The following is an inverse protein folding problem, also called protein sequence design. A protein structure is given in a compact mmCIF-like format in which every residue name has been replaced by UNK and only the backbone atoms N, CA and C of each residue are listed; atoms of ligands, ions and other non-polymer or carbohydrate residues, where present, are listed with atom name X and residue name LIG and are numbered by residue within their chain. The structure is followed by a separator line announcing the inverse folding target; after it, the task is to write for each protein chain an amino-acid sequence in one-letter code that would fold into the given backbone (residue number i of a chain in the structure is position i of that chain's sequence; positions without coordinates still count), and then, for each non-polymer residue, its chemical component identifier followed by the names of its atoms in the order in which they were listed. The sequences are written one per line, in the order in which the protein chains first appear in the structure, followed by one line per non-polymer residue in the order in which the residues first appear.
data_IF_781509312279
#
_entry.id   IF_781509312279
#
_cell.length_a   1.000
_cell.length_b   1.000
_cell.length_c   1.000
_cell.angle_alpha   90.00
_cell.angle_beta   90.00
_cell.angle_gamma   90.00
#
_symmetry.space_group_name_H-M   'P 1'
#
loop_
_entity.id
_entity.type
_entity.pdbx_description
1 polymer ?
#
# COMPACT_ATOMS: atom_id res chain seq x y z
N UNK A 1 -2.89 -1.05 -13.75
CA UNK A 1 -1.55 -0.54 -14.24
C UNK A 1 -0.62 -1.84 -14.44
N UNK A 2 0.42 -1.85 -14.92
CA UNK A 2 1.03 -3.32 -15.33
C UNK A 2 2.20 -2.96 -14.27
N UNK A 3 2.23 -3.53 -12.71
CA UNK A 3 3.75 -3.14 -12.25
C UNK A 3 5.05 -4.12 -12.03
N UNK A 4 5.15 -5.04 -12.76
CA UNK A 4 5.99 -6.21 -13.49
C UNK A 4 6.39 -5.14 -14.46
N UNK A 5 5.95 -4.84 -15.52
CA UNK A 5 6.93 -3.83 -16.23
C UNK A 5 7.20 -2.35 -15.71
N UNK A 6 6.31 -1.42 -15.07
CA UNK A 6 6.82 -0.87 -13.95
C UNK A 6 8.38 -0.81 -13.35
N UNK A 7 8.45 -1.72 -12.65
CA UNK A 7 9.42 -2.14 -12.07
C UNK A 7 10.59 -2.62 -12.64
N UNK A 8 10.35 -3.33 -13.66
CA UNK A 8 11.51 -3.50 -14.64
C UNK A 8 12.04 -2.42 -15.55
N UNK A 9 11.47 -1.58 -16.19
CA UNK A 9 12.07 0.15 -16.75
C UNK A 9 12.31 0.56 -15.65
N UNK A 10 11.89 0.53 -14.58
CA UNK A 10 12.58 1.75 -13.50
C UNK A 10 14.02 0.95 -12.96
N UNK A 11 14.02 -0.18 -12.73
CA UNK A 11 15.38 -0.86 -12.41
C UNK A 11 15.95 -0.31 -13.99
N UNK A 12 16.12 -0.49 -14.95
CA UNK A 12 16.61 -0.60 -16.04
C UNK A 12 16.73 1.66 -16.69
N UNK A 13 16.25 2.17 -15.83
CA UNK A 13 16.12 3.79 -15.87
C UNK A 13 15.35 4.26 -16.83
N UNK A 14 14.40 3.18 -17.91
CA UNK A 14 14.03 3.78 -18.58
C UNK A 14 12.27 4.10 -18.56
N UNK A 15 12.15 3.96 -17.18
CA UNK A 15 10.55 4.82 -16.55
C UNK A 15 10.49 6.00 -16.85
N UNK A 16 9.07 6.44 -17.25
CA UNK A 16 8.60 7.84 -17.64
C UNK A 16 8.93 8.77 -16.49
N UNK A 17 8.67 10.06 -16.91
CA UNK A 17 8.40 10.77 -14.97
C UNK A 17 7.42 10.72 -14.89
N UNK A 18 6.33 9.96 -14.96
CA UNK A 18 4.87 9.79 -14.21
C UNK A 18 5.19 8.25 -13.53
N UNK A 19 5.94 7.56 -14.01
CA UNK A 19 5.89 6.35 -13.17
C UNK A 19 6.94 6.37 -12.44
N UNK A 20 8.13 6.86 -12.41
CA UNK A 20 8.84 7.58 -11.19
C UNK A 20 8.47 8.30 -10.18
N UNK A 21 7.44 9.64 -10.41
CA UNK A 21 6.60 9.90 -9.74
C UNK A 21 5.75 9.23 -9.02
N UNK A 22 5.21 8.15 -9.77
CA UNK A 22 4.37 7.40 -8.81
C UNK A 22 5.13 6.81 -8.22
N UNK A 23 6.17 5.78 -8.46
CA UNK A 23 6.92 4.94 -7.36
C UNK A 23 7.51 6.13 -5.97
N UNK A 24 8.03 7.55 -6.30
CA UNK A 24 8.17 8.46 -5.49
C UNK A 24 6.87 8.72 -4.17
N UNK A 25 5.95 9.11 -4.82
CA UNK A 25 4.59 9.31 -4.09
C UNK A 25 4.32 8.16 -3.46
N UNK A 26 4.31 6.89 -3.94
CA UNK A 26 4.21 5.55 -3.16
C UNK A 26 4.91 5.68 -1.69
N UNK A 27 6.13 5.93 -1.77
CA UNK A 27 7.26 5.66 -1.37
C UNK A 27 6.94 6.94 0.23
N UNK A 28 6.52 8.06 -0.26
CA UNK A 28 6.37 8.99 0.52
C UNK A 28 5.16 8.57 1.35
N UNK A 29 4.27 8.42 0.59
CA UNK A 29 2.91 7.70 1.33
C UNK A 29 3.58 6.74 2.27
N UNK A 30 3.90 5.67 2.56
CA UNK A 30 4.21 4.52 3.25
C UNK A 30 5.12 5.63 4.67
N UNK A 31 5.75 6.14 4.05
CA UNK A 31 7.48 6.71 4.89
C UNK A 31 5.88 8.35 6.14
N UNK A 32 4.88 8.96 5.40
CA UNK A 32 4.22 9.37 6.52
C UNK A 32 3.13 8.56 7.39
N UNK A 33 2.70 7.28 6.50
CA UNK A 33 1.93 6.59 7.52
C UNK A 33 2.39 5.63 8.56
N UNK A 34 3.85 5.56 8.48
CA UNK A 34 4.78 4.91 9.28
C UNK A 34 5.01 5.88 10.58
N UNK A 35 4.84 6.84 10.28
CA UNK A 35 5.27 8.50 11.05
C UNK A 35 6.84 8.76 11.15
N UNK A 36 7.64 8.08 10.16
CA UNK A 36 8.88 8.05 9.75
C UNK A 36 9.60 9.63 9.31
N UNK A 37 8.77 10.10 8.96
CA UNK A 37 8.91 11.26 7.30
C UNK A 37 10.41 12.18 7.99
N UNK A 38 9.60 12.87 9.69
CA UNK A 38 10.52 13.84 10.50
C UNK A 38 11.77 13.10 10.45
N UNK A 39 12.21 11.79 10.82
CA UNK A 39 13.31 10.63 11.36
C UNK A 39 14.01 11.15 10.16
N UNK A 40 13.19 10.67 8.71
CA UNK A 40 14.23 10.94 7.72
C UNK A 40 14.79 12.27 7.09
N UNK A 41 13.83 13.27 7.18
CA UNK A 41 14.46 14.27 6.90
C UNK A 41 15.74 15.02 8.07
N UNK A 42 15.64 14.33 8.61
CA UNK A 42 16.59 14.86 10.07
C UNK A 42 17.85 14.38 10.00
N UNK A 43 18.08 13.05 9.14
CA UNK A 43 19.16 11.96 8.93
C UNK A 43 19.62 12.27 7.51
N UNK A 44 19.20 12.49 6.95
CA UNK A 44 19.26 12.25 5.60
C UNK A 44 19.36 13.44 4.80
N UNK A 45 18.31 14.72 5.38
CA UNK A 45 18.05 16.39 4.94
C UNK A 45 16.44 16.15 3.94
N UNK A 46 15.92 17.04 3.10
CA UNK A 46 14.65 16.82 2.79
C UNK A 46 14.27 16.29 1.09
N UNK A 47 15.59 15.41 0.54
CA UNK A 47 16.03 15.03 -0.77
C UNK A 47 16.04 13.56 0.02
N UNK A 48 15.96 12.90 0.89
CA UNK A 48 15.94 11.53 1.44
C UNK A 48 14.77 10.56 0.51
N UNK A 49 14.05 11.29 -0.23
CA UNK A 49 13.22 10.33 -0.93
C UNK A 49 14.03 9.70 -2.03
N UNK A 50 15.26 10.62 -2.91
CA UNK A 50 15.72 10.60 -3.86
C UNK A 50 16.60 9.44 -3.66
N UNK A 51 17.31 9.39 -2.38
CA UNK A 51 17.97 8.24 -1.97
C UNK A 51 17.55 6.72 -1.31
N UNK A 52 16.24 7.07 -1.22
CA UNK A 52 15.57 5.51 -1.01
C UNK A 52 15.16 5.24 -2.67
N UNK A 53 14.90 5.98 -3.69
CA UNK A 53 14.81 5.60 -4.75
C UNK A 53 16.00 5.22 -5.31
N UNK A 54 17.00 5.57 -4.93
CA UNK A 54 18.17 5.27 -5.80
C UNK A 54 18.44 4.06 -5.18
N UNK A 55 18.33 3.63 -3.74
CA UNK A 55 18.58 2.44 -3.44
C UNK A 55 17.84 1.01 -3.67
N UNK A 56 16.42 1.84 -4.02
CA UNK A 56 15.25 0.66 -4.46
C UNK A 56 15.42 0.29 -6.21
N UNK A 57 16.23 0.99 -6.84
CA UNK A 57 16.28 1.09 -8.05
C UNK A 57 18.10 0.07 -8.34
N UNK A 58 18.93 0.20 -7.51
CA UNK A 58 20.14 -0.42 -6.83
C UNK A 58 19.54 -2.06 -6.88
N UNK A 59 18.45 -2.31 -5.56
CA UNK A 59 18.05 -3.78 -5.10
C UNK A 59 17.50 -4.09 -6.81
N UNK A 60 16.46 -3.69 -7.28
CA UNK A 60 15.92 -3.99 -8.81
C UNK A 60 16.33 -4.60 -9.54
N UNK A 61 17.68 -3.70 -9.89
CA UNK A 61 19.14 -4.20 -10.93
C UNK A 61 19.26 -5.50 -10.80
N UNK A 62 19.51 -5.65 -8.69
CA UNK A 62 20.25 -6.99 -8.69
C UNK A 62 19.39 -8.50 -9.17
N UNK A 63 17.97 -7.66 -8.25
CA UNK A 63 16.72 -8.62 -8.80
C UNK A 63 15.49 -9.10 -10.02
N UNK A 64 16.35 -8.25 -11.04
CA UNK A 64 15.77 -7.90 -12.20
C UNK A 64 14.98 -9.36 -12.95
N UNK A 65 15.92 -10.03 -13.06
CA UNK A 65 15.60 -11.91 -13.23
C UNK A 65 14.52 -12.27 -12.70
N UNK A 66 14.51 -12.44 -11.37
CA UNK A 66 13.41 -12.43 -10.74
C UNK A 66 12.10 -12.17 -10.97
N UNK A 67 11.81 -10.92 -11.17
CA UNK A 67 10.85 -9.89 -11.64
C UNK A 67 10.52 -10.31 -13.40
N UNK A 68 11.45 -10.57 -14.07
CA UNK A 68 11.38 -11.00 -15.42
C UNK A 68 10.95 -12.31 -15.18
N UNK A 69 10.70 -13.26 -14.71
CA UNK A 69 10.48 -14.37 -14.57
C UNK A 69 8.77 -14.54 -13.69
N UNK A 70 8.25 -14.02 -13.19
CA UNK A 70 7.24 -13.66 -12.76
C UNK A 70 6.16 -13.13 -13.55
N UNK A 71 5.23 -13.77 -13.83
CA UNK A 71 3.97 -13.78 -14.63
C UNK A 71 3.04 -12.52 -14.84
N UNK A 72 2.74 -12.30 -13.38
CA UNK A 72 1.89 -11.33 -12.89
C UNK A 72 2.79 -10.75 -11.26
N UNK A 73 2.82 -9.46 -11.24
CA UNK A 73 2.93 -8.75 -9.81
C UNK A 73 1.86 -7.42 -9.97
N UNK A 74 1.48 -8.05 -8.51
CA UNK A 74 0.10 -7.27 -7.94
C UNK A 74 0.78 -5.94 -7.23
N UNK A 75 -0.37 -5.15 -6.79
CA UNK A 75 0.02 -4.06 -6.19
C UNK A 75 0.55 -4.01 -5.00
N UNK A 76 0.35 -5.46 -4.12
CA UNK A 76 0.42 -5.72 -2.91
C UNK A 76 2.19 -6.10 -2.50
N UNK A 77 2.27 -6.86 -4.21
CA UNK A 77 3.74 -6.96 -3.87
C UNK A 77 4.90 -6.08 -4.33
N UNK A 78 4.08 -4.98 -5.04
CA UNK A 78 4.96 -3.79 -5.13
C UNK A 78 5.06 -2.91 -3.65
N UNK A 79 4.26 -2.96 -3.08
CA UNK A 79 4.36 -2.15 -1.84
C UNK A 79 4.99 -3.36 -0.82
N UNK A 80 5.19 -4.22 -1.12
CA UNK A 80 6.19 -4.84 -0.53
C UNK A 80 7.19 -4.68 -0.36
N UNK A 81 7.44 -4.31 -1.84
CA UNK A 81 9.03 -3.84 -2.27
C UNK A 81 9.73 -2.60 -1.75
N UNK A 82 8.56 -1.96 -2.04
CA UNK A 82 8.71 -0.28 -1.27
C UNK A 82 8.82 -0.42 0.02
N UNK A 83 8.26 -0.78 0.90
CA UNK A 83 8.37 -1.09 2.43
C UNK A 83 9.69 -1.63 2.56
N UNK A 84 10.29 -2.82 2.22
CA UNK A 84 11.18 -3.34 2.30
C UNK A 84 12.38 -3.03 2.22
N UNK A 85 12.20 -1.44 1.02
CA UNK A 85 13.54 -1.27 0.82
C UNK A 85 13.26 0.38 1.59
N UNK A 86 12.07 0.95 2.07
CA UNK A 86 12.45 1.60 3.23
C UNK A 86 12.46 1.32 4.48
N UNK A 87 12.08 -0.13 4.86
CA UNK A 87 12.63 -0.37 6.45
C UNK A 87 14.18 -0.91 6.49
N UNK A 88 14.70 -1.56 5.26
CA UNK A 88 16.33 -1.44 5.26
C UNK A 88 16.82 -0.33 5.08
N UNK A 89 16.29 0.70 4.92
CA UNK A 89 16.72 2.29 4.46
C UNK A 89 16.83 2.54 5.85
N UNK A 90 16.05 2.91 6.60
CA UNK A 90 15.49 2.55 8.19
C UNK A 90 16.45 2.12 9.01
N UNK A 91 16.41 1.10 8.79
CA UNK A 91 17.68 0.46 9.60
C UNK A 91 19.23 0.87 9.82
N UNK A 92 19.34 1.57 8.53
CA UNK A 92 20.63 2.17 8.53
C UNK A 92 20.71 3.61 9.51
N UNK A 93 19.69 4.15 10.26
CA UNK A 93 19.64 5.02 11.10
C UNK A 93 20.64 4.27 12.46
N UNK A 94 21.75 4.10 12.68
CA UNK A 94 22.58 3.45 13.90
C UNK A 94 21.28 5.01 15.28
N UNK A 95 20.93 3.88 15.64
CA UNK A 95 20.99 4.28 17.45
C UNK A 95 22.37 4.81 17.59
N UNK A 96 22.24 5.90 18.39
CA UNK A 96 23.80 6.94 18.86
C UNK A 96 23.57 6.30 20.25
N UNK A 97 24.06 4.50 20.17
CA UNK A 97 24.66 4.11 21.32
C UNK A 97 26.24 4.52 21.03
N UNK A 98 26.47 5.27 22.29
CA UNK A 98 27.79 5.28 22.45
C UNK A 98 28.71 4.10 22.17
N UNK A 99 29.22 3.79 20.71
CA UNK A 99 30.16 2.53 20.37
C UNK A 99 31.60 2.52 21.77
N UNK A 100 31.60 2.10 22.80
CA UNK A 100 32.79 1.72 23.47
C UNK A 100 33.71 1.31 22.55
N UNK A 101 35.16 1.72 22.44
CA UNK A 101 36.16 1.55 21.56
C UNK A 101 36.54 -0.02 21.55
N UNK A 102 36.39 -0.50 22.36
CA UNK A 102 36.69 -1.76 22.35
C UNK A 102 35.77 -3.11 21.52
N UNK A 103 34.74 -2.43 20.98
CA UNK A 103 33.81 -3.16 20.08
C UNK A 103 34.15 -3.06 18.47
N UNK A 104 35.99 -2.86 18.36
CA UNK A 104 36.60 -2.44 17.25
C UNK A 104 37.28 -3.78 16.51
N UNK A 105 37.10 -4.96 17.71
CA UNK A 105 37.12 -6.45 16.91
C UNK A 105 36.99 -6.75 15.36
N UNK A 106 37.99 -6.52 15.06
CA UNK A 106 37.28 -7.01 13.61
C UNK A 106 36.18 -8.09 13.30
N UNK A 107 34.99 -8.12 13.06
CA UNK A 107 34.04 -9.31 12.66
C UNK A 107 34.18 -9.53 11.00
N UNK A 108 34.49 -10.66 10.76
CA UNK A 108 34.63 -11.56 9.23
C UNK A 108 33.59 -11.16 8.93
N UNK A 109 33.78 -11.08 7.27
CA UNK A 109 32.68 -10.34 6.20
C UNK A 109 32.38 -11.63 5.93
N UNK A 110 32.05 -12.96 6.01
CA UNK A 110 30.98 -14.29 5.74
C UNK A 110 29.68 -14.60 6.26
N UNK A 111 29.01 -14.47 7.40
CA UNK A 111 28.18 -14.26 7.71
C UNK A 111 26.57 -13.50 7.54
N UNK A 112 27.01 -12.20 7.17
CA UNK A 112 25.76 -11.44 7.07
C UNK A 112 24.94 -11.63 5.74
N UNK A 113 25.65 -12.66 4.47
CA UNK A 113 24.86 -12.89 3.27
C UNK A 113 23.85 -13.61 2.90
N UNK A 114 23.88 -14.42 4.08
CA UNK A 114 22.69 -15.78 4.00
C UNK A 114 21.44 -15.71 5.01
N UNK A 115 21.33 -14.66 5.46
CA UNK A 115 19.91 -14.70 6.54
C UNK A 115 19.37 -13.09 5.68
N UNK A 116 19.35 -12.50 5.23
CA UNK A 116 18.20 -11.44 4.39
C UNK A 116 17.79 -11.58 2.82
N UNK A 117 18.78 -12.48 2.08
CA UNK A 117 18.54 -12.87 0.92
C UNK A 117 16.88 -14.03 0.62
N UNK A 118 16.63 -14.93 1.48
CA UNK A 118 15.68 -15.89 1.65
C UNK A 118 13.89 -14.50 1.96
N UNK A 119 13.58 -13.69 2.82
CA UNK A 119 12.51 -13.22 2.90
C UNK A 119 11.91 -12.24 2.02
N UNK A 120 12.58 -11.89 1.01
CA UNK A 120 12.14 -10.78 0.16
C UNK A 120 11.37 -11.01 -1.22
N UNK A 121 11.47 -12.44 -1.44
CA UNK A 121 11.12 -13.01 -2.49
C UNK A 121 10.58 -14.59 -2.14
N UNK A 122 10.74 -15.22 -1.40
CA UNK A 122 9.77 -16.21 -0.64
C UNK A 122 8.75 -16.82 -0.60
N UNK A 123 7.50 -15.42 -0.37
CA UNK A 123 6.11 -15.34 -0.30
C UNK A 123 5.60 -16.18 -1.49
N UNK A 124 5.12 -17.82 -0.98
CA UNK A 124 4.44 -18.35 -2.26
C UNK A 124 2.94 -17.27 -2.49
N UNK A 125 2.39 -17.27 -3.46
CA UNK A 125 1.46 -17.07 -4.11
C UNK A 125 -0.15 -17.25 -4.05
N UNK A 126 0.02 -18.34 -2.73
CA UNK A 126 -1.33 -18.86 -2.74
C UNK A 126 -2.07 -18.68 -1.53
N UNK A 127 -1.52 -17.85 -0.60
CA UNK A 127 -2.14 -17.42 0.69
C UNK A 127 -2.41 -15.73 1.30
N UNK A 128 -2.06 -14.79 -0.20
CA UNK A 128 -2.76 -13.40 0.20
C UNK A 128 -3.60 -12.86 -0.56
N UNK A 129 -4.12 -13.60 -1.98
CA UNK A 129 -5.17 -13.53 -2.83
C UNK A 129 -6.33 -13.85 -1.89
N UNK A 130 -6.55 -15.02 -0.39
CA UNK A 130 -7.62 -15.28 0.34
C UNK A 130 -7.65 -14.35 1.47
N UNK A 131 -6.67 -13.88 1.84
CA UNK A 131 -6.49 -12.70 2.94
C UNK A 131 -6.71 -11.26 3.03
N UNK A 132 -6.63 -10.73 1.74
CA UNK A 132 -7.18 -9.65 0.77
C UNK A 132 -8.68 -8.87 1.52
N UNK A 133 -9.58 -9.50 1.60
CA UNK A 133 -11.27 -9.39 1.16
C UNK A 133 -11.36 -9.02 2.75
N UNK A 134 -11.42 -9.91 3.87
CA UNK A 134 -11.34 -9.55 5.00
C UNK A 134 -10.92 -8.56 5.83
N UNK A 135 -9.11 -8.12 5.01
CA UNK A 135 -8.97 -7.16 5.85
C UNK A 135 -9.19 -5.70 5.21
N UNK A 136 -9.55 -5.95 4.03
CA UNK A 136 -10.11 -4.72 2.76
C UNK A 136 -11.44 -4.37 3.76
N UNK A 137 -12.50 -5.40 3.86
CA UNK A 137 -13.19 -5.15 5.04
C UNK A 137 -13.33 -4.52 5.81
N UNK A 138 -12.14 -4.73 6.17
CA UNK A 138 -12.24 -4.18 8.40
C UNK A 138 -11.46 -2.94 7.80
N UNK A 139 -10.56 -2.33 7.02
CA UNK A 139 -10.34 -0.80 6.67
C UNK A 139 -11.11 0.24 6.51
N UNK A 140 -12.47 -0.55 5.46
CA UNK A 140 -13.42 -0.06 4.87
C UNK A 140 -14.42 0.71 5.91
N UNK A 141 -14.67 -0.28 6.71
CA UNK A 141 -15.57 0.13 8.22
C UNK A 141 -14.73 0.94 9.41
N UNK A 142 -13.53 0.65 9.26
CA UNK A 142 -12.88 1.46 10.39
C UNK A 142 -13.03 2.95 9.55
N UNK A 143 -12.90 3.42 8.52
CA UNK A 143 -13.02 4.73 7.66
C UNK A 143 -14.47 5.45 7.64
N UNK A 144 -15.67 4.45 7.72
CA UNK A 144 -16.98 5.20 7.42
C UNK A 144 -17.63 5.20 8.85
N UNK A 145 -18.17 6.50 9.36
CA UNK A 145 -19.28 6.62 10.10
C UNK A 145 -20.40 5.87 9.90
N UNK A 146 -21.29 5.48 10.57
CA UNK A 146 -22.61 4.75 11.31
C UNK A 146 -23.42 5.72 9.98
N UNK A 147 -23.69 6.97 9.75
CA UNK A 147 -24.11 7.98 9.48
C UNK A 147 -23.77 8.06 7.91
N UNK A 148 -22.46 7.02 7.36
CA UNK A 148 -22.34 7.39 6.11
C UNK A 148 -22.87 5.93 5.16
N UNK A 149 -23.16 4.85 6.05
CA UNK A 149 -23.85 3.62 5.86
C UNK A 149 -24.97 3.62 4.72
N UNK A 150 -25.88 4.27 5.31
CA UNK A 150 -27.00 4.78 4.14
C UNK A 150 -26.49 5.28 2.50
N UNK A 151 -25.64 6.38 2.75
CA UNK A 151 -25.27 6.61 1.29
C UNK A 151 -24.44 5.65 0.91
N UNK A 152 -23.25 4.68 0.97
CA UNK A 152 -22.61 3.62 0.44
C UNK A 152 -23.49 3.20 0.33
N UNK A 153 -24.37 2.44 1.29
CA UNK A 153 -25.60 1.22 0.52
C UNK A 153 -26.37 1.55 -0.50
N UNK A 154 -26.68 3.09 -0.57
CA UNK A 154 -27.22 3.56 -2.09
C UNK A 154 -26.64 3.39 -3.22
N UNK A 155 -25.42 3.52 -2.81
CA UNK A 155 -24.60 3.99 -4.52
C UNK A 155 -24.14 2.63 -4.48
N UNK A 156 -23.69 1.56 -3.85
CA UNK A 156 -23.33 -0.01 -3.77
C UNK A 156 -24.65 -0.72 -4.78
N UNK A 157 -25.91 -0.60 -3.78
CA UNK A 157 -26.93 -0.97 -4.68
C UNK A 157 -27.17 -0.21 -6.29
N UNK A 158 -26.90 0.84 -6.05
CA UNK A 158 -27.38 1.42 -7.50
C UNK A 158 -26.03 0.99 -8.93
N UNK A 159 -25.06 0.66 -8.27
CA UNK A 159 -24.26 -0.16 -9.49
C UNK A 159 -24.11 -1.66 -9.49
N UNK A 160 -24.94 -1.98 -8.46
CA UNK A 160 -25.30 -3.49 -8.85
C UNK A 160 -26.05 -3.89 -9.27
N UNK A 161 -27.58 -3.36 -8.44
CA UNK A 161 -28.87 -3.88 -8.99
C UNK A 161 -29.73 -3.09 -9.44
N UNK A 162 -29.05 -1.55 -9.68
CA UNK A 162 -29.65 -0.28 -10.83
C UNK A 162 -31.11 0.07 -10.55
N UNK A 163 -31.61 -0.43 -9.58
CA UNK A 163 -33.27 -0.12 -9.06
C UNK A 163 -32.71 -0.04 -7.08
N UNK A 164 -32.59 1.18 -6.61
CA UNK A 164 -32.21 1.64 -5.74
C UNK A 164 -33.12 2.48 -4.73
N UNK A 165 -33.65 2.57 -3.77
CA UNK A 165 -34.68 3.82 -3.25
C UNK A 165 -33.75 4.58 -2.22
N UNK A 166 -34.17 6.02 -2.61
CA UNK A 166 -33.06 6.97 -2.11
C UNK A 166 -33.30 6.98 -0.06
N UNK A 167 -32.27 6.98 0.45
CA UNK A 167 -31.86 7.00 1.98
C UNK A 167 -33.27 8.60 2.36
N UNK A 168 -34.29 7.85 3.13
CA UNK A 168 -35.19 9.42 3.80
C UNK A 168 -34.57 10.08 4.37
N UNK A 169 -34.71 10.97 4.34
CA UNK A 169 -34.55 12.51 5.38
C UNK A 169 -33.07 12.91 4.45
N UNK A 170 -32.26 12.27 3.58
CA UNK A 170 -31.25 13.04 2.94
C UNK A 170 -31.48 13.59 1.29
N UNK A 171 -30.91 14.82 1.49
CA UNK A 171 -31.25 15.65 -0.20
C UNK A 171 -30.12 14.71 -1.00
N UNK A 172 -30.23 15.04 -2.37
CA UNK A 172 -29.11 14.96 -3.30
C UNK A 172 -27.87 15.09 -3.20
N UNK A 173 -28.14 16.67 -2.85
CA UNK A 173 -26.95 17.52 -3.18
C UNK A 173 -25.75 16.67 -1.62
N UNK A 174 -26.54 16.37 -0.18
CA UNK A 174 -26.14 16.02 0.78
C UNK A 174 -25.70 14.93 0.90
N UNK A 175 -26.27 13.54 -0.20
CA UNK A 175 -25.74 12.24 -0.28
C UNK A 175 -24.45 12.41 -1.19
N UNK A 176 -24.41 13.02 -2.42
CA UNK A 176 -22.83 13.28 -3.13
C UNK A 176 -22.10 13.95 -2.43
N UNK A 177 -22.63 14.98 -1.48
CA UNK A 177 -20.93 15.27 -0.65
C UNK A 177 -20.57 14.48 -0.06
N UNK A 178 -21.49 13.47 0.67
CA UNK A 178 -20.43 12.46 1.28
C UNK A 178 -20.45 11.58 0.73
N UNK A 179 -20.79 11.23 -0.48
CA UNK A 179 -20.33 10.13 -1.17
C UNK A 179 -18.17 10.16 -1.77
N UNK A 180 -18.91 11.81 -2.05
CA UNK A 180 -17.31 12.29 -2.58
C UNK A 180 -15.90 12.59 -1.40
N UNK A 181 -16.54 13.11 -0.09
CA UNK A 181 -15.67 12.84 1.28
C UNK A 181 -15.51 11.70 1.64
N UNK A 182 -16.72 10.61 1.21
CA UNK A 182 -16.08 9.26 1.96
C UNK A 182 -14.96 8.80 0.58
N UNK A 183 -15.04 8.52 -0.83
CA UNK A 183 -14.02 8.59 -1.98
C UNK A 183 -12.36 9.39 -1.31
N UNK A 184 -12.72 10.98 -0.80
CA UNK A 184 -11.69 11.35 -0.71
C UNK A 184 -10.74 11.00 0.57
N UNK A 185 -11.40 10.39 1.53
CA UNK A 185 -10.67 9.74 2.98
C UNK A 185 -10.59 8.36 2.18
N UNK A 186 -11.53 7.34 1.41
CA UNK A 186 -10.29 6.31 1.27
C UNK A 186 -9.01 6.88 0.53
N UNK A 187 -9.37 7.44 -0.70
CA UNK A 187 -7.98 7.90 -1.14
C UNK A 187 -6.88 8.24 -0.55
N UNK A 188 -7.12 9.19 0.81
CA UNK A 188 -5.96 8.84 1.87
C UNK A 188 -5.48 8.27 2.83
N UNK A 189 -6.65 7.62 2.86
CA UNK A 189 -6.14 6.08 4.10
C UNK A 189 -5.93 4.86 4.02
N UNK A 190 -6.28 4.63 2.33
CA UNK A 190 -6.27 3.49 1.57
C UNK A 190 -4.68 3.68 1.47
N UNK A 191 -3.80 2.45 1.89
CA UNK A 191 -2.06 2.70 1.47
C UNK A 191 -2.29 1.76 -0.55
N UNK A 192 -3.86 1.46 -0.51
CA UNK A 192 -3.19 0.76 -1.51
C UNK A 192 -4.77 0.70 -2.59
N UNK A 193 -4.47 0.58 -3.56
CA UNK A 193 -5.75 0.04 -4.70
C UNK A 193 -6.24 -1.16 -4.59
N UNK A 194 -7.17 -1.82 -3.86
CA UNK A 194 -7.76 -3.09 -3.94
C UNK A 194 -7.62 -3.91 -4.78
N UNK A 195 -7.99 -5.13 -4.75
CA UNK A 195 -7.88 -6.24 -5.88
C UNK A 195 -9.86 -6.54 -6.19
N UNK A 196 -9.86 -6.58 -7.38
CA UNK A 196 -11.17 -6.67 -7.63
C UNK A 196 -11.88 -7.74 -7.21
N UNK A 197 -11.06 -8.62 -6.52
CA UNK A 197 -12.11 -9.85 -5.44
C UNK A 197 -12.11 -9.36 -4.07
N UNK A 198 -11.00 -8.49 -3.74
CA UNK A 198 -10.92 -7.91 -2.20
C UNK A 198 -12.45 -6.31 -2.58
N UNK A 199 -12.47 -6.16 -3.52
CA UNK A 199 -13.83 -5.11 -3.54
C UNK A 199 -14.83 -6.01 -3.82
N UNK A 200 -15.15 -6.59 -4.35
CA UNK A 200 -16.41 -7.88 -4.65
C UNK A 200 -16.60 -8.34 -3.24
N UNK A 201 -15.32 -8.79 -2.67
CA UNK A 201 -15.99 -9.28 -0.92
C UNK A 201 -16.19 -8.45 -0.16
N UNK A 202 -16.27 -7.21 -0.19
CA UNK A 202 -16.56 -5.93 0.61
C UNK A 202 -17.89 -5.78 -0.10
N UNK A 203 -18.20 -5.79 -1.20
CA UNK A 203 -19.51 -5.32 -1.49
C UNK A 203 -20.57 -6.35 -1.50
N UNK A 204 -20.06 -7.27 -1.37
CA UNK A 204 -21.71 -8.98 -1.03
C UNK A 204 -21.41 -8.86 0.34
N UNK A 205 -20.36 -8.45 1.11
CA UNK A 205 -20.61 -8.79 2.65
C UNK A 205 -21.30 -7.38 3.13
N UNK A 206 -20.98 -6.48 2.57
CA UNK A 206 -21.36 -4.68 3.41
C UNK A 206 -22.67 -5.11 2.78
N UNK A 207 -23.30 -5.01 1.42
CA UNK A 207 -24.88 -5.26 1.30
C UNK A 207 -25.57 -6.40 2.18
N UNK A 208 -25.14 -7.39 2.34
CA UNK A 208 -25.70 -8.46 3.24
C UNK A 208 -25.83 -7.68 4.23
N UNK A 209 -24.23 -7.78 5.48
CA UNK A 209 -24.21 -7.76 6.47
C UNK A 209 -25.08 -6.63 7.48
N UNK A 210 -24.82 -5.33 6.40
CA UNK A 210 -24.91 -3.70 6.52
C UNK A 210 -26.39 -3.81 6.19
N UNK A 211 -26.74 -3.50 4.98
CA UNK A 211 -27.25 -2.54 3.89
C UNK A 211 -28.91 -3.23 4.42
N UNK A 212 -28.56 -4.98 4.15
CA UNK A 212 -30.11 -5.70 4.27
C UNK A 212 -30.47 -5.31 5.68
N UNK A 213 -29.70 -6.36 6.63
CA UNK A 213 -29.47 -6.20 8.11
C UNK A 213 -30.45 -5.03 8.55
N UNK A 214 -29.98 -3.71 8.05
CA UNK A 214 -30.11 -2.93 8.86
C UNK A 214 -31.67 -1.74 8.32
N UNK A 215 -31.91 -2.42 7.04
CA UNK A 215 -33.30 -1.74 6.16
C UNK A 215 -32.63 -0.59 5.83
N UNK A 216 -31.47 -0.52 5.38
CA UNK A 216 -31.34 0.34 4.09
C UNK A 216 -31.64 -0.11 2.67
N UNK A 217 -31.61 -1.16 2.31
CA UNK A 217 -32.04 -1.41 0.87
C UNK A 217 -33.04 -2.79 1.42
#
# INVERSE_FOLDING_TARGET
MDYRELLIRFAEGRETPQEREFIKNSTAKFIRQTGRDEIFRKNWGDDYLEDILSELRARLIVHKRALEEKTFINWQYFLNIVRSCVDKFYSKIRPSEEISYDALKKRTEQDDRSIEETNLFAYEESIEEKAEGPKFYEVMIKLMDEKDYPVVCYYLCKEVQKDCAKPKGISEANLYKRWERFKRKLKDHLPYEPSADAVKYFIDRFLSEICQRQGYI
#
